data_IF_271811434559
#
_entry.id   IF_271811434559
#
_cell.length_a   1.000
_cell.length_b   1.000
_cell.length_c   1.000
_cell.angle_alpha   90.00
_cell.angle_beta   90.00
_cell.angle_gamma   90.00
#
_symmetry.space_group_name_H-M   'P 1'
#
loop_
_entity.id
_entity.type
_entity.pdbx_description
1 polymer ?
#
# COMPACT_ATOMS: atom_id res chain seq x y z
N UNK A 1 -5.40 3.93 13.48
CA UNK A 1 -4.26 2.73 12.87
C UNK A 1 -5.57 1.38 13.59
N UNK A 2 -6.00 1.08 12.30
CA UNK A 2 -6.97 -0.03 12.71
C UNK A 2 -5.84 -1.37 13.27
N UNK A 3 -7.16 -2.40 13.41
CA UNK A 3 -6.71 -4.07 13.77
C UNK A 3 -5.64 -4.46 12.90
N UNK A 4 -4.70 -5.24 12.97
CA UNK A 4 -3.71 -5.75 12.25
C UNK A 4 -4.35 -7.52 12.18
N UNK A 5 -4.53 -8.09 10.46
CA UNK A 5 -5.58 -8.56 10.37
C UNK A 5 -4.32 -9.54 9.19
N UNK A 6 -4.19 -11.02 9.11
CA UNK A 6 -3.80 -11.61 8.22
C UNK A 6 -4.56 -11.39 6.79
N UNK A 7 -3.58 -11.47 6.25
CA UNK A 7 -3.86 -10.55 4.47
C UNK A 7 -5.13 -11.50 4.01
N UNK A 8 -5.36 -12.72 4.00
CA UNK A 8 -5.88 -13.87 3.35
C UNK A 8 -7.97 -13.67 4.72
N UNK A 9 -7.48 -13.06 5.99
CA UNK A 9 -8.91 -12.95 6.53
C UNK A 9 -9.57 -11.59 5.85
N UNK A 10 -8.21 -10.27 5.94
CA UNK A 10 -8.64 -9.05 5.28
C UNK A 10 -9.61 -9.25 3.97
N UNK A 11 -8.83 -9.95 3.42
CA UNK A 11 -9.41 -10.21 1.86
C UNK A 11 -11.08 -10.65 1.84
N UNK A 12 -11.09 -11.54 2.86
CA UNK A 12 -12.80 -12.51 3.28
C UNK A 12 -13.56 -11.43 3.69
N UNK A 13 -12.98 -10.76 4.91
CA UNK A 13 -13.73 -9.56 5.62
C UNK A 13 -14.60 -8.46 4.31
N UNK A 14 -15.55 -8.19 4.70
CA UNK A 14 -16.76 -7.05 4.56
C UNK A 14 -15.83 -6.29 3.69
N UNK A 15 -15.09 -5.65 4.27
CA UNK A 15 -13.70 -4.73 3.48
C UNK A 15 -12.46 -4.88 2.88
N UNK A 16 -12.99 -5.92 2.68
CA UNK A 16 -11.61 -6.50 1.79
C UNK A 16 -12.57 -6.83 0.31
N UNK A 17 -13.07 -7.68 -0.05
CA UNK A 17 -12.73 -8.11 -1.74
C UNK A 17 -14.65 -8.82 -1.46
N UNK A 18 -15.27 -8.57 -2.45
CA UNK A 18 -16.67 -9.24 -2.69
C UNK A 18 -16.34 -10.71 -2.66
N UNK A 19 -15.41 -10.94 -3.67
CA UNK A 19 -15.06 -12.18 -4.28
C UNK A 19 -13.54 -12.46 -4.12
N UNK A 20 -12.91 -13.12 -2.86
CA UNK A 20 -11.45 -13.00 -2.70
C UNK A 20 -10.66 -13.66 -3.49
N UNK A 21 -9.89 -12.79 -4.40
CA UNK A 21 -8.77 -13.33 -4.88
C UNK A 21 -8.05 -14.79 -4.65
N UNK A 22 -7.42 -15.35 -5.22
CA UNK A 22 -6.73 -16.52 -4.91
C UNK A 22 -5.19 -16.10 -4.31
N UNK A 23 -4.68 -17.04 -3.04
CA UNK A 23 -3.73 -16.43 -2.07
C UNK A 23 -2.42 -16.01 -2.99
N UNK A 24 -2.27 -16.39 -3.54
CA UNK A 24 -0.74 -15.93 -5.24
C UNK A 24 -1.05 -14.66 -5.53
N UNK A 25 -2.34 -14.66 -5.79
CA UNK A 25 -2.77 -13.24 -6.36
C UNK A 25 -2.48 -12.02 -5.14
N UNK A 26 -3.08 -12.66 -3.89
CA UNK A 26 -3.16 -11.53 -2.79
C UNK A 26 -2.20 -11.02 -2.46
N UNK A 27 -0.77 -12.01 -2.48
CA UNK A 27 0.56 -11.84 -1.94
C UNK A 27 0.84 -10.78 -3.40
N UNK A 28 0.94 -11.25 -4.49
CA UNK A 28 1.04 -10.20 -5.61
C UNK A 28 0.97 -9.06 -5.22
N UNK A 29 -0.46 -8.87 -5.08
CA UNK A 29 -0.96 -7.53 -4.64
C UNK A 29 -0.19 -6.79 -3.16
N UNK A 30 -0.07 -7.67 -2.38
CA UNK A 30 1.09 -7.38 -1.15
C UNK A 30 2.57 -6.87 -1.73
N UNK A 31 2.89 -7.73 -2.32
CA UNK A 31 4.39 -7.17 -2.68
C UNK A 31 4.03 -6.21 -3.90
N UNK A 32 3.49 -5.89 -4.51
CA UNK A 32 3.39 -4.72 -5.88
C UNK A 32 2.82 -3.52 -4.87
N UNK A 33 2.47 -3.24 -3.50
CA UNK A 33 1.86 -2.35 -3.23
C UNK A 33 0.65 -1.88 -3.15
N UNK A 34 -0.43 -2.72 -4.08
CA UNK A 34 -1.51 -2.19 -4.36
C UNK A 34 -2.65 -2.45 -3.75
N UNK A 35 -2.25 -2.39 -2.35
CA UNK A 35 -2.94 -2.16 -1.38
C UNK A 35 -2.37 -0.99 0.29
N UNK A 36 -3.19 -0.52 0.31
CA UNK A 36 -3.19 0.96 1.34
C UNK A 36 -4.06 0.95 2.68
N UNK A 37 -3.57 0.78 4.12
CA UNK A 37 -1.93 0.65 3.99
C UNK A 37 -1.09 0.06 3.16
N UNK A 38 0.01 -0.35 3.07
CA UNK A 38 0.84 -1.78 2.68
C UNK A 38 1.24 -2.32 3.81
N UNK A 39 0.91 -3.50 3.50
CA UNK A 39 0.62 -4.77 4.34
C UNK A 39 2.52 -5.02 4.52
N UNK A 40 2.56 -5.56 5.67
CA UNK A 40 3.88 -5.73 6.36
C UNK A 40 3.76 -7.55 6.26
N UNK A 41 5.07 -7.74 6.03
CA UNK A 41 5.49 -9.40 6.14
C UNK A 41 5.83 -9.45 7.40
N UNK A 42 5.51 -10.51 7.97
CA UNK A 42 5.51 -10.90 9.76
C UNK A 42 5.80 -12.61 9.42
N UNK A 43 6.83 -13.08 9.27
CA UNK A 43 7.54 -14.32 8.92
C UNK A 43 6.75 -14.95 7.97
N UNK A 44 6.38 -16.06 7.72
CA UNK A 44 5.68 -16.58 6.54
C UNK A 44 4.03 -15.72 6.06
N UNK A 45 3.58 -15.01 6.60
CA UNK A 45 2.24 -14.36 7.03
C UNK A 45 2.24 -12.99 6.37
N UNK A 46 1.28 -12.30 5.46
CA UNK A 46 1.09 -11.22 5.08
C UNK A 46 0.13 -10.44 6.30
N UNK A 47 0.55 -9.18 6.87
CA UNK A 47 -0.83 -8.57 7.82
C UNK A 47 -0.99 -7.36 6.81
N UNK A 48 -1.93 -6.74 7.21
CA UNK A 48 -2.84 -5.89 6.76
C UNK A 48 -3.86 -5.17 7.91
N UNK A 49 -3.76 -3.75 7.96
CA UNK A 49 -4.71 -2.98 8.30
C UNK A 49 -5.66 -3.58 8.13
N UNK A 50 -6.98 -3.46 8.87
CA UNK A 50 -8.36 -3.70 8.68
C UNK A 50 -9.17 -3.04 7.86
N UNK A 51 -8.77 -2.12 8.27
CA UNK A 51 -9.26 -0.31 7.36
C UNK A 51 -8.65 -0.42 5.92
N UNK A 52 -7.37 -1.47 5.13
CA UNK A 52 -6.93 -1.05 4.51
C UNK A 52 -7.88 -1.44 3.10
N UNK A 53 -7.53 -0.63 2.12
CA UNK A 53 -8.21 -0.75 0.58
C UNK A 53 -7.12 -0.99 -0.39
N UNK A 54 -7.93 -1.90 -1.20
CA UNK A 54 -7.19 -2.43 -2.71
C UNK A 54 -7.19 -1.34 -3.44
N UNK A 55 -6.38 -0.71 -3.89
CA UNK A 55 -6.35 0.58 -4.85
C UNK A 55 -5.94 0.30 -6.03
N UNK A 56 -5.28 -1.35 -6.57
CA UNK A 56 -4.90 -1.80 -8.09
C UNK A 56 -3.37 -1.55 -7.97
N UNK A 57 -3.11 -1.17 -9.63
CA UNK A 57 -1.42 -1.18 -9.91
C UNK A 57 -1.53 0.44 -10.00
N UNK A 58 -0.71 0.62 -8.68
CA UNK A 58 -0.62 2.59 -8.58
C UNK A 58 0.49 2.60 -9.87
N UNK A 59 0.46 3.03 -10.87
CA UNK A 59 1.84 3.15 -11.49
C UNK A 59 2.55 4.33 -10.91
N UNK A 60 4.07 3.97 -10.72
CA UNK A 60 4.95 4.39 -9.83
C UNK A 60 5.07 5.70 -10.38
N UNK A 61 4.06 7.01 -9.94
CA UNK A 61 5.07 8.38 -11.07
C UNK A 61 6.21 8.27 -10.89
N UNK A 62 6.87 8.39 -12.36
CA UNK A 62 7.73 8.60 -12.74
C UNK A 62 8.87 9.89 -13.03
N UNK A 63 9.50 10.26 -11.95
CA UNK A 63 9.85 11.35 -11.80
C UNK A 63 11.12 11.62 -12.79
N UNK A 64 10.81 12.53 -13.88
CA UNK A 64 11.40 12.72 -14.98
C UNK A 64 13.58 13.44 -14.21
N UNK A 65 13.99 12.70 -14.88
CA UNK A 65 15.55 13.31 -14.08
C UNK A 65 15.96 14.43 -15.04
N UNK A 66 15.24 15.05 -15.74
CA UNK A 66 15.72 16.31 -16.47
C UNK A 66 15.43 17.50 -15.59
N UNK A 67 14.30 17.10 -14.65
CA UNK A 67 13.85 18.38 -13.68
C UNK A 67 14.83 18.55 -12.54
N UNK A 68 14.18 20.03 -12.66
CA UNK A 68 15.40 20.71 -11.65
C UNK A 68 15.61 20.74 -10.00
N UNK A 69 16.51 20.30 -9.33
CA UNK A 69 16.68 20.17 -7.61
C UNK A 69 14.94 20.49 -7.00
N UNK A 70 14.99 21.16 -6.95
CA UNK A 70 13.55 22.02 -6.47
C UNK A 70 12.16 21.47 -7.00
N UNK A 71 12.15 21.38 -8.16
CA UNK A 71 10.48 20.51 -8.85
C UNK A 71 10.66 19.19 -8.41
N UNK A 72 11.82 18.50 -7.95
CA UNK A 72 12.16 17.19 -7.95
C UNK A 72 11.78 17.30 -6.16
N UNK A 73 12.69 17.63 -5.49
CA UNK A 73 12.14 18.33 -4.34
C UNK A 73 10.65 18.21 -4.13
N UNK A 74 9.83 18.96 -4.80
CA UNK A 74 8.57 18.93 -4.06
C UNK A 74 7.46 17.92 -4.97
N UNK A 75 7.66 17.18 -6.02
CA UNK A 75 7.56 16.04 -6.84
C UNK A 75 7.70 15.17 -5.48
N UNK A 76 8.45 14.75 -5.01
CA UNK A 76 8.58 13.89 -4.10
C UNK A 76 8.50 14.08 -2.92
N UNK A 77 7.81 14.93 -2.08
CA UNK A 77 6.90 15.07 -0.75
C UNK A 77 5.60 15.18 -1.24
N UNK A 78 5.09 15.61 -2.44
CA UNK A 78 3.76 15.42 -2.76
C UNK A 78 3.57 13.74 -3.04
N UNK A 79 4.41 13.40 -3.46
CA UNK A 79 4.00 11.56 -3.77
C UNK A 79 4.20 11.17 -2.68
N UNK A 80 5.38 11.36 -1.38
CA UNK A 80 5.57 10.49 -0.52
C UNK A 80 4.58 10.79 1.02
N UNK A 81 4.05 12.13 0.83
CA UNK A 81 2.46 12.43 1.72
C UNK A 81 4.55 13.64 2.90
N UNK A 82 3.39 14.89 2.98
CA UNK A 82 4.53 15.62 3.96
C UNK A 82 3.99 14.52 5.77
N UNK A 83 4.91 13.54 6.00
CA UNK A 83 5.39 13.30 7.18
C UNK A 83 4.91 14.72 8.06
N UNK A 84 4.46 15.47 8.63
CA UNK A 84 4.33 16.38 9.97
C UNK A 84 5.05 15.51 11.18
N UNK A 85 6.22 15.87 11.56
CA UNK A 85 6.39 15.08 12.89
C UNK A 85 5.31 15.77 13.88
N UNK A 86 4.83 14.67 14.52
CA UNK A 86 3.96 15.51 15.56
C UNK A 86 4.72 15.66 16.77
N UNK A 87 4.99 17.03 17.43
CA UNK A 87 5.69 16.94 18.37
C UNK A 87 4.89 16.70 19.95
#
# INVERSE_FOLDING_TARGET
MGQLVPLMEWASSPKGFKYPPAPATLHRYAKTGQIIPAPIKQGSKWIVDEDAKYVGVIAKAEIPSHLSASVRALLEKTINGSQTPHT
#
